data_IF_006882730502
#
_entry.id   IF_006882730502
#
_cell.length_a   1.000
_cell.length_b   1.000
_cell.length_c   1.000
_cell.angle_alpha   90.00
_cell.angle_beta   90.00
_cell.angle_gamma   90.00
#
_symmetry.space_group_name_H-M   'P 1'
#
loop_
_entity.id
_entity.type
_entity.pdbx_description
1 polymer ?
#
# COMPACT_ATOMS: atom_id res chain seq x y z
N UNK A 1 14.56 2.12 -11.42
CA UNK A 1 14.22 0.61 -10.90
C UNK A 1 13.86 0.77 -9.62
N UNK A 2 14.47 1.04 -8.10
CA UNK A 2 14.30 1.11 -7.16
C UNK A 2 12.77 0.78 -6.29
N UNK A 3 11.52 0.97 -6.88
CA UNK A 3 10.09 0.46 -6.38
C UNK A 3 9.89 -0.68 -6.64
N UNK A 4 10.34 -1.42 -7.94
CA UNK A 4 9.81 -2.74 -8.36
C UNK A 4 10.84 -4.20 -7.14
N UNK A 5 12.08 -3.37 -6.56
CA UNK A 5 12.68 -4.49 -5.97
C UNK A 5 12.64 -3.96 -4.36
N UNK A 6 12.25 -2.99 -4.47
CA UNK A 6 11.76 -2.32 -2.59
C UNK A 6 10.84 -3.22 -2.24
N UNK A 7 10.83 -4.26 -1.13
CA UNK A 7 9.68 -4.86 -0.11
C UNK A 7 8.27 -3.47 -0.12
N UNK A 8 7.58 -4.11 -0.64
CA UNK A 8 6.32 -2.83 0.18
C UNK A 8 5.54 -3.74 1.73
N UNK A 9 5.04 -2.63 2.48
CA UNK A 9 4.86 -2.48 3.77
C UNK A 9 3.61 -3.45 3.54
N UNK A 10 2.95 -3.39 2.93
CA UNK A 10 1.30 -3.75 3.17
C UNK A 10 1.71 -5.51 2.67
N UNK A 11 2.12 -5.89 1.42
CA UNK A 11 2.31 -7.19 0.58
C UNK A 11 3.56 -8.05 1.32
N UNK A 12 4.37 -7.04 1.83
CA UNK A 12 5.95 -7.88 2.12
C UNK A 12 6.68 -8.06 0.96
N UNK A 13 6.55 -8.13 0.19
CA UNK A 13 6.51 -8.30 -1.37
C UNK A 13 7.33 -7.33 -2.23
N UNK A 14 7.97 -7.75 -2.86
CA UNK A 14 8.58 -6.85 -3.96
C UNK A 14 7.81 -6.96 -5.37
N UNK A 15 7.54 -5.82 -5.92
CA UNK A 15 6.43 -6.59 -7.34
C UNK A 15 7.04 -6.59 -7.97
N UNK A 16 8.50 -7.13 -8.18
CA UNK A 16 9.07 -7.92 -8.98
C UNK A 16 8.73 -8.87 -9.26
N UNK A 17 8.74 -9.65 -7.36
CA UNK A 17 8.41 -10.72 -7.24
C UNK A 17 7.32 -11.48 -7.37
N UNK A 18 5.75 -10.65 -7.27
CA UNK A 18 4.29 -10.75 -7.28
C UNK A 18 4.25 -10.83 -9.04
N UNK A 19 5.45 -9.94 -9.72
CA UNK A 19 4.63 -10.20 -11.57
C UNK A 19 5.38 -10.81 -11.91
N UNK A 20 6.89 -11.56 -11.31
CA UNK A 20 7.49 -12.70 -12.34
C UNK A 20 7.62 -14.02 -11.15
N UNK A 21 7.00 -13.77 -10.09
CA UNK A 21 7.22 -14.97 -9.62
C UNK A 21 8.69 -15.07 -8.99
N UNK A 22 9.81 -14.15 -9.27
CA UNK A 22 11.28 -14.08 -8.60
C UNK A 22 11.29 -12.77 -8.65
N UNK A 23 13.09 -12.44 -7.99
CA UNK A 23 13.35 -11.38 -8.06
C UNK A 23 14.38 -10.58 -8.96
N UNK A 24 13.91 -9.44 -9.34
CA UNK A 24 14.82 -9.44 -10.66
C UNK A 24 16.18 -8.96 -10.31
N UNK A 25 17.45 -9.47 -11.28
CA UNK A 25 18.46 -8.74 -10.87
C UNK A 25 18.86 -7.70 -11.21
N UNK A 26 19.52 -7.27 -10.08
CA UNK A 26 19.75 -5.28 -10.11
C UNK A 26 21.17 -5.17 -10.85
N UNK A 27 21.54 -4.19 -10.89
CA UNK A 27 22.72 -3.46 -11.75
C UNK A 27 23.82 -4.27 -10.76
N UNK A 28 23.73 -4.17 -9.34
CA UNK A 28 24.71 -4.22 -8.36
C UNK A 28 24.77 -5.63 -8.42
N UNK A 29 23.57 -6.64 -8.43
CA UNK A 29 23.81 -8.07 -8.32
C UNK A 29 24.77 -8.80 -9.83
N UNK A 30 25.04 -7.87 -10.65
CA UNK A 30 25.46 -7.98 -11.96
C UNK A 30 26.88 -7.71 -11.68
N UNK A 31 26.92 -6.66 -10.73
CA UNK A 31 28.91 -6.26 -10.54
C UNK A 31 29.03 -7.41 -9.61
N UNK A 32 28.34 -7.98 -8.98
CA UNK A 32 29.22 -8.68 -7.21
C UNK A 32 28.67 -10.23 -7.88
N UNK A 33 28.46 -10.64 -8.78
CA UNK A 33 28.14 -11.77 -9.33
C UNK A 33 27.10 -12.57 -7.80
N UNK A 34 26.16 -12.35 -7.79
CA UNK A 34 25.24 -12.99 -6.88
C UNK A 34 25.19 -14.47 -7.41
N UNK A 35 25.13 -15.56 -6.52
CA UNK A 35 24.92 -16.94 -7.04
C UNK A 35 23.35 -17.10 -7.44
N UNK A 36 23.19 -17.78 -8.04
CA UNK A 36 21.85 -18.19 -8.44
C UNK A 36 21.40 -19.19 -7.82
N UNK A 37 20.01 -18.90 -7.09
CA UNK A 37 19.68 -19.79 -5.42
C UNK A 37 19.15 -20.90 -6.63
N UNK A 38 18.93 -20.71 -7.47
CA UNK A 38 18.45 -22.11 -8.15
C UNK A 38 19.19 -22.69 -9.22
N UNK A 39 19.89 -24.20 -8.77
CA UNK A 39 20.09 -25.29 -9.99
C UNK A 39 19.49 -25.46 -10.31
N UNK A 40 18.33 -25.05 -11.68
CA UNK A 40 17.46 -25.67 -11.89
C UNK A 40 18.14 -27.26 -12.81
N UNK A 41 17.76 -28.16 -12.76
CA UNK A 41 17.93 -29.89 -13.39
C UNK A 41 17.27 -29.70 -14.62
N UNK A 42 16.03 -29.06 -14.86
CA UNK A 42 15.33 -29.18 -16.51
C UNK A 42 14.79 -27.85 -16.61
N UNK A 43 14.57 -27.48 -17.72
CA UNK A 43 13.33 -26.43 -18.55
C UNK A 43 12.18 -26.67 -17.83
N UNK A 44 11.64 -28.38 -17.81
CA UNK A 44 10.13 -27.75 -16.96
C UNK A 44 10.15 -27.91 -15.93
N UNK A 45 11.23 -28.39 -15.07
CA UNK A 45 11.13 -27.95 -13.48
C UNK A 45 11.06 -26.79 -13.48
N UNK A 46 11.69 -25.75 -13.94
CA UNK A 46 12.09 -24.57 -13.59
C UNK A 46 10.60 -23.86 -13.79
N UNK A 47 9.95 -24.39 -15.10
CA UNK A 47 8.56 -23.83 -15.07
C UNK A 47 7.50 -24.12 -13.80
N UNK A 48 7.40 -25.28 -13.70
CA UNK A 48 6.85 -25.46 -12.27
C UNK A 48 7.37 -25.00 -11.56
N UNK A 49 8.07 -24.72 -10.91
CA UNK A 49 8.47 -23.81 -9.65
C UNK A 49 8.44 -22.59 -9.97
N UNK A 50 8.29 -21.80 -10.92
CA UNK A 50 8.30 -20.75 -11.17
C UNK A 50 6.59 -20.19 -10.76
N UNK A 51 5.59 -21.42 -11.49
CA UNK A 51 4.16 -21.05 -11.12
C UNK A 51 3.64 -21.23 -10.08
N UNK A 52 4.33 -22.46 -9.55
CA UNK A 52 4.21 -22.53 -7.68
C UNK A 52 4.76 -21.32 -6.64
N UNK A 53 6.00 -21.17 -7.44
CA UNK A 53 6.38 -19.50 -6.53
C UNK A 53 5.51 -18.59 -6.85
N UNK A 54 4.84 -17.99 -8.07
CA UNK A 54 3.76 -16.84 -8.01
C UNK A 54 2.29 -17.04 -7.45
N UNK A 55 2.29 -18.41 -7.15
CA UNK A 55 0.90 -19.06 -6.49
C UNK A 55 1.05 -18.75 -5.24
N UNK A 56 1.73 -19.33 -4.77
CA UNK A 56 2.34 -19.27 -3.32
C UNK A 56 2.22 -17.50 -3.06
N UNK A 57 3.43 -16.80 -3.89
CA UNK A 57 3.08 -15.75 -3.20
C UNK A 57 2.41 -14.62 -3.39
N UNK A 58 1.39 -15.17 -4.41
CA UNK A 58 -0.15 -14.39 -4.53
C UNK A 58 -0.52 -14.70 -3.25
N UNK A 59 -1.09 -15.98 -2.40
CA UNK A 59 -2.09 -16.28 -1.78
C UNK A 59 -1.50 -15.70 -0.37
N UNK A 60 -0.01 -15.77 -0.05
CA UNK A 60 0.35 -14.86 1.13
C UNK A 60 0.32 -13.58 1.19
N UNK A 61 0.40 -13.34 -0.27
CA UNK A 61 0.57 -11.27 -0.17
C UNK A 61 -1.41 -11.22 0.11
N UNK A 62 -1.89 -11.94 -0.59
CA UNK A 62 -3.60 -11.55 -0.05
C UNK A 62 -4.18 -11.63 1.35
N UNK A 63 -3.27 -12.72 1.24
CA UNK A 63 -3.09 -12.93 3.56
C UNK A 63 -3.08 -11.30 4.05
N UNK A 64 -1.56 -10.58 3.68
CA UNK A 64 -1.24 -9.87 4.35
C UNK A 64 -2.06 -8.79 4.31
N UNK A 65 -2.61 -8.43 3.20
CA UNK A 65 -3.31 -7.15 2.42
C UNK A 65 -4.19 -7.16 2.93
N UNK A 66 -5.20 -8.37 3.78
CA UNK A 66 -6.57 -8.15 4.07
C UNK A 66 -5.67 -8.25 5.75
N UNK A 67 -4.76 -8.59 6.50
CA UNK A 67 -4.24 -8.26 8.13
C UNK A 67 -4.15 -6.82 8.59
N UNK A 68 -3.51 -5.92 7.43
CA UNK A 68 -2.89 -4.86 6.69
C UNK A 68 -4.27 -3.78 6.68
N UNK A 69 -5.09 -4.35 5.82
CA UNK A 69 -6.19 -3.14 6.17
C UNK A 69 -7.36 -3.82 7.71
N UNK A 70 -7.43 -4.80 7.96
CA UNK A 70 -8.26 -4.83 9.12
C UNK A 70 -7.19 -3.94 10.16
N UNK A 71 -5.67 -4.06 10.42
CA UNK A 71 -5.21 -3.22 10.80
C UNK A 71 -5.43 -1.56 10.89
N UNK A 72 -5.62 -0.91 9.48
CA UNK A 72 -5.93 0.23 9.03
C UNK A 72 -6.88 0.65 9.30
N UNK A 73 -7.93 -0.81 9.36
CA UNK A 73 -9.44 0.09 9.91
C UNK A 73 -9.83 0.11 11.02
N UNK A 74 -8.79 -0.95 12.22
CA UNK A 74 -9.20 -0.52 13.26
C UNK A 74 -8.65 1.12 13.36
N UNK A 75 -7.34 1.14 13.59
CA UNK A 75 -6.48 2.76 13.19
C UNK A 75 -7.74 3.36 12.92
N UNK A 76 -8.62 3.90 11.80
CA UNK A 76 -9.10 4.63 11.37
C UNK A 76 -10.49 4.65 12.45
N UNK A 77 -10.89 3.75 12.58
CA UNK A 77 -12.01 3.54 13.43
C UNK A 77 -12.36 4.21 14.59
N UNK A 78 -10.98 3.94 15.13
CA UNK A 78 -10.61 4.51 16.72
C UNK A 78 -10.41 6.16 16.40
N UNK A 79 -10.29 6.73 15.59
CA UNK A 79 -9.85 8.26 15.64
C UNK A 79 -11.12 8.24 14.85
N UNK A 80 -11.98 7.85 13.91
CA UNK A 80 -13.50 8.25 13.41
C UNK A 80 -14.58 8.21 14.49
N UNK A 81 -14.54 8.87 15.48
CA UNK A 81 -15.38 9.36 16.29
C UNK A 81 -16.65 9.80 15.90
N UNK A 82 -17.59 8.70 16.25
CA UNK A 82 -19.23 8.69 15.40
C UNK A 82 -20.08 10.36 15.90
N UNK A 83 -19.35 11.50 15.86
CA UNK A 83 -20.22 12.74 16.02
C UNK A 83 -21.19 12.18 15.62
N UNK A 84 -22.42 12.18 16.58
CA UNK A 84 -23.82 12.44 16.24
C UNK A 84 -24.60 13.99 16.40
N UNK A 85 -24.59 13.97 14.98
CA UNK A 85 -24.84 15.58 15.13
C UNK A 85 -26.32 15.83 15.01
N UNK A 86 -27.25 16.79 15.99
CA UNK A 86 -28.31 16.86 16.07
C UNK A 86 -28.64 17.86 15.16
N UNK A 87 -29.85 18.61 14.90
CA UNK A 87 -30.58 19.75 14.28
C UNK A 87 -30.46 20.47 14.82
N UNK A 88 -29.37 21.32 14.73
CA UNK A 88 -29.25 22.62 14.90
C UNK A 88 -27.71 23.06 15.63
N UNK A 89 -26.97 21.82 15.76
CA UNK A 89 -25.46 21.84 15.97
C UNK A 89 -24.78 22.65 14.50
N UNK A 90 -23.37 23.23 15.50
CA UNK A 90 -22.70 24.20 14.58
C UNK A 90 -21.57 23.39 14.19
N UNK A 91 -21.29 23.04 12.66
CA UNK A 91 -20.41 22.23 11.90
C UNK A 91 -19.50 23.23 11.31
N UNK A 92 -18.24 22.77 11.66
CA UNK A 92 -16.96 23.51 10.83
C UNK A 92 -16.93 22.77 9.11
N UNK A 93 -17.71 23.54 8.45
CA UNK A 93 -17.64 22.26 6.68
C UNK A 93 -15.88 23.34 6.20
N UNK A 94 -15.00 22.10 6.32
CA UNK A 94 -13.85 21.93 5.38
C UNK A 94 -14.00 22.45 3.89
N UNK A 95 -13.33 23.96 3.96
CA UNK A 95 -13.60 23.73 2.54
C UNK A 95 -12.34 24.73 1.72
N UNK A 96 -11.31 24.27 1.28
CA UNK A 96 -10.07 24.41 1.14
C UNK A 96 -10.14 25.02 -0.56
N UNK A 97 -10.20 26.34 -0.47
CA UNK A 97 -10.31 27.18 -1.58
C UNK A 97 -8.17 27.11 -1.54
N UNK A 98 -7.92 26.90 -2.21
CA UNK A 98 -6.31 26.77 -3.05
C UNK A 98 -6.24 28.31 -3.38
N UNK A 99 -5.90 29.36 -2.35
CA UNK A 99 -5.13 30.32 -2.76
C UNK A 99 -3.55 29.90 -2.92
N UNK A 100 -3.04 30.57 -4.12
CA UNK A 100 -2.10 29.85 -5.01
C UNK A 100 -0.64 30.30 -3.80
N UNK A 101 -0.05 30.09 -3.35
CA UNK A 101 1.53 30.21 -2.34
C UNK A 101 0.70 30.08 -0.72
N UNK A 102 0.70 28.86 -0.34
CA UNK A 102 -0.13 28.70 1.23
C UNK A 102 0.06 27.30 0.82
N UNK A 103 0.28 26.64 2.02
CA UNK A 103 0.24 25.25 2.42
C UNK A 103 -0.93 24.53 3.24
N UNK A 104 -1.25 23.91 2.98
CA UNK A 104 -2.67 23.51 3.18
C UNK A 104 -2.81 23.46 4.81
N UNK A 105 -2.01 23.57 5.84
CA UNK A 105 -1.92 23.87 7.15
C UNK A 105 -2.51 25.41 7.59
N UNK A 106 -2.61 26.20 6.51
CA UNK A 106 -2.81 27.74 6.71
C UNK A 106 -4.35 28.30 6.53
N UNK A 107 -5.13 27.22 6.13
CA UNK A 107 -6.42 27.34 5.26
C UNK A 107 -7.68 27.23 6.50
N UNK A 108 -7.82 28.34 7.14
CA UNK A 108 -8.76 28.69 8.69
C UNK A 108 -10.00 28.48 8.21
N UNK A 109 -10.54 28.09 9.11
CA UNK A 109 -11.78 27.26 9.70
C UNK A 109 -12.99 28.34 9.12
N UNK A 110 -13.49 28.29 7.21
CA UNK A 110 -14.01 29.83 6.73
C UNK A 110 -15.58 29.78 7.36
N UNK A 111 -16.14 28.99 7.34
CA UNK A 111 -17.71 28.33 7.59
C UNK A 111 -17.97 27.93 8.63
N UNK A 112 -18.90 28.10 9.65
CA UNK A 112 -19.63 27.49 10.47
C UNK A 112 -21.22 27.60 9.84
N UNK A 113 -21.72 26.29 9.90
CA UNK A 113 -23.07 25.89 9.42
C UNK A 113 -24.07 25.29 10.62
N UNK A 114 -25.17 25.59 10.64
CA UNK A 114 -26.03 24.97 11.35
C UNK A 114 -26.94 23.93 10.20
N UNK A 115 -26.69 22.76 11.28
CA UNK A 115 -27.35 21.63 10.77
C UNK A 115 -28.92 21.89 10.71
N UNK A 116 -29.21 22.25 9.36
CA UNK A 116 -31.02 22.20 9.25
C UNK A 116 -31.60 20.83 8.94
N UNK A 117 -32.80 19.99 9.33
CA UNK A 117 -33.50 19.29 9.27
C UNK A 117 -34.10 19.33 7.48
#
# INVERSE_FOLDING_TARGET
>A
MAYRTATHASTHFTPARLMIGREIRTPIDLVYERPDPEVVESYSTYVRELQENLQVTHEFARKYIEQSFESMRKRYDVDSSACIFNEGDQVWLYNPRKKKGRSVCDLGKDRMLSLNG
#
